data_IF_241449953447
#
_entry.id   IF_241449953447
#
_cell.length_a   1.000
_cell.length_b   1.000
_cell.length_c   1.000
_cell.angle_alpha   90.00
_cell.angle_beta   90.00
_cell.angle_gamma   90.00
#
_symmetry.space_group_name_H-M   'P 1'
#
loop_
_entity.id
_entity.type
_entity.pdbx_description
1 polymer ?
#
# COMPACT_ATOMS: atom_id res chain seq x y z
N UNK A 1 4.07 -3.99 14.59
CA UNK A 1 3.93 -4.95 15.66
C UNK A 1 3.76 -6.36 15.41
N UNK A 2 4.36 -7.47 15.66
CA UNK A 2 3.94 -8.98 15.34
C UNK A 2 3.56 -9.18 16.56
N UNK A 3 2.61 -10.25 16.45
CA UNK A 3 2.44 -11.05 17.24
C UNK A 3 2.51 -10.15 19.03
N UNK A 4 2.13 -8.90 18.81
CA UNK A 4 2.16 -7.85 19.91
C UNK A 4 2.91 -7.09 20.75
N UNK A 5 4.15 -7.61 19.76
CA UNK A 5 5.48 -7.23 20.35
C UNK A 5 5.73 -6.23 19.00
N UNK A 6 6.66 -5.37 19.43
CA UNK A 6 7.60 -4.09 18.98
C UNK A 6 8.95 -4.05 18.09
N UNK A 7 8.49 -5.02 16.81
CA UNK A 7 9.79 -5.51 16.59
C UNK A 7 10.29 -4.06 15.14
N UNK A 8 11.92 -4.50 15.36
CA UNK A 8 12.36 -3.24 13.86
C UNK A 8 11.68 -3.77 12.66
N UNK A 9 11.33 -2.75 11.78
CA UNK A 9 10.43 -3.33 10.49
C UNK A 9 11.55 -2.45 9.47
N UNK A 10 11.63 -2.88 8.28
CA UNK A 10 12.08 -2.36 7.06
C UNK A 10 10.36 -1.07 6.41
N UNK A 11 10.43 0.06 6.28
CA UNK A 11 9.54 0.49 5.77
C UNK A 11 9.81 1.79 4.83
N UNK A 12 9.09 1.82 3.58
CA UNK A 12 9.56 2.74 2.97
C UNK A 12 7.87 3.90 2.80
N UNK A 13 8.18 5.07 2.47
CA UNK A 13 7.50 6.11 2.09
C UNK A 13 6.63 6.31 0.82
N UNK A 14 5.72 5.93 0.37
CA UNK A 14 4.99 5.81 -0.58
C UNK A 14 3.89 7.37 -1.75
N UNK A 15 4.25 8.04 -2.32
CA UNK A 15 3.35 9.14 -2.09
C UNK A 15 2.45 8.50 -3.73
N UNK A 16 1.02 9.18 -4.11
CA UNK A 16 0.58 9.13 -5.61
C UNK A 16 -0.20 10.30 -5.25
N UNK A 17 0.66 10.90 -6.58
CA UNK A 17 -0.51 12.13 -6.94
C UNK A 17 -0.96 11.67 -7.95
N UNK A 18 -2.48 12.49 -8.08
CA UNK A 18 -3.63 11.54 -8.79
C UNK A 18 -3.96 13.12 -9.28
N UNK A 19 -5.12 13.44 -10.23
CA UNK A 19 -6.09 14.16 -11.03
C UNK A 19 -7.52 14.31 -9.54
N UNK A 20 -7.58 14.89 -9.02
CA UNK A 20 -8.57 15.16 -8.07
C UNK A 20 -10.25 15.05 -8.73
N UNK A 21 -10.12 15.57 -10.29
CA UNK A 21 -11.93 15.51 -10.89
C UNK A 21 -11.72 14.48 -11.29
N UNK A 22 -11.03 13.19 -11.28
CA UNK A 22 -11.21 12.20 -12.41
C UNK A 22 -11.00 10.91 -10.97
N UNK A 23 -10.01 11.46 -10.09
CA UNK A 23 -10.01 9.94 -9.51
C UNK A 23 -10.12 10.77 -7.72
N UNK A 24 -10.85 10.27 -7.31
CA UNK A 24 -11.49 10.61 -5.65
C UNK A 24 -10.40 9.56 -4.64
N UNK A 25 -10.49 10.34 -3.10
CA UNK A 25 -9.65 9.90 -2.15
C UNK A 25 -9.86 9.19 -1.97
N UNK A 26 -11.04 8.16 -2.36
CA UNK A 26 -10.88 6.49 -1.88
C UNK A 26 -11.16 5.74 -2.85
N UNK A 27 -10.83 6.01 -3.75
CA UNK A 27 -10.10 5.32 -4.87
C UNK A 27 -8.30 5.10 -5.17
N UNK A 28 -8.04 6.92 -4.39
CA UNK A 28 -6.39 6.71 -4.44
C UNK A 28 -6.00 5.94 -3.13
N UNK A 29 -6.87 5.98 -2.36
CA UNK A 29 -6.44 4.57 -1.24
C UNK A 29 -6.30 3.55 -0.97
N UNK A 30 -7.92 2.92 -2.17
CA UNK A 30 -7.63 1.51 -2.29
C UNK A 30 -6.93 1.09 -3.05
N UNK A 31 -5.98 1.88 -4.35
CA UNK A 31 -5.11 1.99 -5.25
C UNK A 31 -3.87 1.77 -4.38
N UNK A 32 -3.66 3.20 -3.57
CA UNK A 32 -2.39 2.30 -2.52
C UNK A 32 -2.70 1.40 -1.44
N UNK A 33 -3.35 0.93 -0.92
CA UNK A 33 -3.64 0.03 -0.31
C UNK A 33 -2.89 -1.69 -1.15
N UNK A 34 -3.64 -1.90 -2.21
CA UNK A 34 -3.45 -2.97 -3.49
C UNK A 34 -1.98 -3.23 -3.52
N UNK A 35 -1.73 -1.64 -3.95
CA UNK A 35 0.10 -1.44 -4.65
C UNK A 35 0.94 -1.85 -3.16
N UNK A 36 0.23 -1.30 -2.20
CA UNK A 36 1.18 -1.64 -0.35
C UNK A 36 1.20 -3.35 -1.01
N UNK A 37 0.16 -4.49 -0.62
CA UNK A 37 -0.17 -5.96 -0.49
C UNK A 37 0.80 -6.56 -1.53
N UNK A 38 0.31 -5.93 -3.31
CA UNK A 38 1.60 -6.35 -3.93
C UNK A 38 2.80 -6.17 -3.71
N UNK A 39 3.37 -5.23 -3.06
CA UNK A 39 5.07 -4.79 -2.75
C UNK A 39 5.16 -5.54 -1.22
N UNK A 40 4.61 -6.13 -1.07
CA UNK A 40 4.58 -6.71 0.26
C UNK A 40 4.72 -8.37 0.23
N UNK A 41 4.07 -8.81 -0.66
CA UNK A 41 3.87 -10.21 -1.22
C UNK A 41 4.07 -10.27 -2.77
N UNK A 42 5.13 -10.30 -3.29
CA UNK A 42 4.91 -10.28 -4.66
C UNK A 42 4.32 -11.10 -5.65
N UNK A 43 4.04 -12.05 -5.04
CA UNK A 43 4.00 -13.85 -5.87
C UNK A 43 2.14 -13.26 -6.06
N UNK A 44 1.37 -12.77 -5.90
CA UNK A 44 -0.11 -12.26 -5.29
C UNK A 44 0.05 -12.28 -6.61
N UNK A 45 0.97 -11.29 -7.30
CA UNK A 45 0.58 -10.60 -8.55
C UNK A 45 0.24 -12.02 -9.76
N UNK A 46 1.15 -12.92 -9.86
CA UNK A 46 1.41 -14.47 -10.43
C UNK A 46 -0.18 -15.42 -10.29
N UNK A 47 -1.04 -15.39 -9.32
CA UNK A 47 -2.28 -15.61 -8.76
C UNK A 47 -3.19 -15.04 -9.60
#
# INVERSE_FOLDING_TARGET
VENGEVVPGKRMKVTLSSDHRIVDGAKAAQFLNTFKELMENPLSMLL
#
